data_IF_455937120549
#
_entry.id   IF_455937120549
#
_cell.length_a   1.000
_cell.length_b   1.000
_cell.length_c   1.000
_cell.angle_alpha   90.00
_cell.angle_beta   90.00
_cell.angle_gamma   90.00
#
_symmetry.space_group_name_H-M   'P 1'
#
loop_
_entity.id
_entity.type
_entity.pdbx_description
1 polymer ?
#
# COMPACT_ATOMS: atom_id res chain seq x y z
N UNK A 1 -16.52 14.73 1.58
CA UNK A 1 -15.67 15.86 2.61
C UNK A 1 -16.90 17.03 2.32
N UNK A 2 -16.85 17.54 1.56
CA UNK A 2 -17.16 19.02 1.60
C UNK A 2 -18.87 18.89 1.26
N UNK A 3 -19.36 17.89 1.57
CA UNK A 3 -20.78 17.81 1.52
C UNK A 3 -21.75 17.21 2.88
N UNK A 4 -20.20 16.57 3.57
CA UNK A 4 -20.37 16.10 5.01
C UNK A 4 -21.09 14.83 5.25
N UNK A 5 -21.05 14.13 3.54
CA UNK A 5 -21.95 12.55 3.39
C UNK A 5 -20.26 11.42 3.57
N UNK A 6 -19.38 12.12 3.47
CA UNK A 6 -17.84 11.07 4.31
C UNK A 6 -16.93 12.21 5.10
N UNK A 7 -17.22 11.51 6.46
CA UNK A 7 -16.42 12.11 7.26
C UNK A 7 -14.84 11.13 8.10
N UNK A 8 -14.60 10.19 7.50
CA UNK A 8 -13.43 9.75 7.06
C UNK A 8 -13.00 9.07 5.99
N UNK A 9 -11.78 8.29 6.09
CA UNK A 9 -11.72 7.36 4.85
C UNK A 9 -10.02 6.84 5.33
N UNK A 10 -9.71 5.70 4.75
CA UNK A 10 -8.25 4.81 4.60
C UNK A 10 -7.95 5.62 3.15
N UNK A 11 -6.52 6.09 3.37
CA UNK A 11 -5.78 6.35 1.85
C UNK A 11 -4.39 6.23 2.12
N UNK A 12 -3.49 6.49 0.70
CA UNK A 12 -2.10 6.35 1.02
C UNK A 12 -1.96 8.06 1.23
N UNK A 13 -0.50 8.39 1.42
CA UNK A 13 -0.45 9.99 1.35
C UNK A 13 -0.31 10.58 -0.27
N UNK A 14 0.37 9.34 -0.81
CA UNK A 14 0.32 9.73 -2.31
C UNK A 14 -1.09 10.29 -3.14
N UNK A 15 -1.82 9.33 -2.13
CA UNK A 15 -3.45 9.43 -3.05
C UNK A 15 -3.91 11.09 -2.36
N UNK A 16 -3.77 11.33 -0.98
CA UNK A 16 -4.22 12.30 -0.94
C UNK A 16 -3.40 13.94 -0.84
N UNK A 17 -2.18 13.76 -1.23
CA UNK A 17 -1.54 14.91 -2.44
C UNK A 17 -2.51 14.65 -3.32
N UNK A 18 -2.05 13.79 -4.41
CA UNK A 18 -2.72 14.01 -5.49
C UNK A 18 -3.87 14.18 -5.90
N UNK A 19 -4.53 13.98 -5.41
CA UNK A 19 -6.09 14.11 -4.97
C UNK A 19 -6.58 15.79 -4.27
N UNK A 20 -5.32 16.63 -3.56
CA UNK A 20 -5.48 17.87 -3.10
C UNK A 20 -6.53 17.59 -1.74
N UNK A 21 -6.73 16.46 -0.96
CA UNK A 21 -7.39 16.38 0.03
C UNK A 21 -8.01 17.43 0.94
N UNK A 22 -7.04 18.48 1.07
CA UNK A 22 -6.99 19.69 1.98
C UNK A 22 -8.00 20.86 1.78
N UNK A 23 -7.88 20.37 -0.20
CA UNK A 23 -8.99 21.53 -0.70
C UNK A 23 -11.13 20.51 -0.59
N UNK A 24 -11.09 20.07 -0.09
CA UNK A 24 -12.24 19.24 0.27
C UNK A 24 -12.27 19.18 1.75
N UNK A 25 -11.55 20.23 2.58
CA UNK A 25 -12.17 19.88 3.98
C UNK A 25 -11.36 19.21 5.15
N UNK A 26 -10.42 18.09 4.33
CA UNK A 26 -9.75 17.16 5.29
C UNK A 26 -8.79 18.09 6.10
N UNK A 27 -8.35 18.20 7.12
CA UNK A 27 -7.76 18.59 7.97
C UNK A 27 -6.20 17.94 8.58
N UNK A 28 -7.12 16.21 8.99
CA UNK A 28 -6.65 15.12 9.54
C UNK A 28 -5.95 14.14 8.91
N UNK A 29 -4.41 14.20 8.34
CA UNK A 29 -4.14 12.48 8.16
C UNK A 29 -3.14 11.69 9.20
N UNK A 30 -2.90 10.59 9.46
CA UNK A 30 -2.96 9.66 10.36
C UNK A 30 -2.20 8.70 9.94
N UNK A 31 -0.64 8.67 10.07
CA UNK A 31 0.00 7.81 9.29
C UNK A 31 -0.48 6.09 10.49
N UNK A 32 -1.14 5.00 10.29
CA UNK A 32 -1.73 3.96 10.35
C UNK A 32 -1.07 2.53 9.95
N UNK A 33 -0.37 2.92 9.03
CA UNK A 33 0.31 1.72 7.90
C UNK A 33 -0.68 0.78 8.19
N UNK A 34 -1.52 0.65 7.70
CA UNK A 34 -3.01 -0.62 8.07
C UNK A 34 -2.46 -1.53 6.75
N UNK A 35 -1.94 -1.66 5.40
CA UNK A 35 -1.45 -2.58 4.62
C UNK A 35 -0.61 -1.96 3.72
N UNK A 36 0.29 -2.70 3.36
CA UNK A 36 1.62 -2.60 2.67
C UNK A 36 1.55 -3.68 1.14
N UNK A 37 0.52 -3.01 0.28
CA UNK A 37 0.17 -3.60 -0.83
C UNK A 37 1.60 -4.18 -2.11
N UNK A 38 1.27 -4.70 -2.39
CA UNK A 38 2.06 -5.30 -3.37
C UNK A 38 1.77 -5.39 -4.95
N UNK A 39 2.54 -4.47 -5.75
CA UNK A 39 2.10 -3.97 -7.28
C UNK A 39 3.20 -5.30 -7.50
N UNK A 40 2.36 -5.91 -8.81
CA UNK A 40 3.21 -7.05 -9.85
C UNK A 40 3.21 -6.39 -11.03
N UNK A 41 4.40 -6.74 -12.38
CA UNK A 41 4.09 -7.05 -13.08
C UNK A 41 4.09 -8.23 -13.43
N UNK A 42 3.31 -8.53 -14.26
CA UNK A 42 3.10 -9.75 -14.69
C UNK A 42 2.97 -10.07 -16.53
N UNK A 43 3.31 -11.23 -16.89
CA UNK A 43 3.35 -11.26 -18.10
C UNK A 43 2.65 -13.00 -18.65
N UNK A 44 1.72 -13.05 -19.43
CA UNK A 44 1.11 -14.39 -20.13
C UNK A 44 2.53 -15.15 -20.14
N UNK A 45 1.84 -16.41 -20.02
CA UNK A 45 2.91 -17.11 -19.86
C UNK A 45 3.35 -18.15 -21.41
N UNK A 46 2.55 -17.74 -22.08
CA UNK A 46 2.31 -18.38 -23.20
C UNK A 46 3.16 -17.38 -24.50
N UNK A 47 3.01 -16.00 -23.73
CA UNK A 47 3.90 -14.90 -24.69
C UNK A 47 4.85 -15.10 -24.09
N UNK A 48 5.41 -14.92 -23.11
CA UNK A 48 6.52 -15.13 -22.75
C UNK A 48 7.77 -16.30 -23.00
N UNK A 49 6.86 -17.32 -23.28
CA UNK A 49 7.69 -19.00 -23.91
C UNK A 49 8.04 -18.51 -25.66
N UNK A 50 7.62 -17.36 -25.93
CA UNK A 50 8.01 -17.48 -27.39
C UNK A 50 8.94 -16.43 -27.77
N UNK A 51 9.36 -15.53 -26.05
CA UNK A 51 11.12 -15.04 -26.52
C UNK A 51 12.31 -15.91 -26.15
N UNK A 52 13.11 -15.75 -26.96
CA UNK A 52 14.45 -16.55 -26.75
C UNK A 52 14.91 -16.30 -25.65
N UNK A 53 15.62 -16.94 -25.24
CA UNK A 53 16.40 -17.18 -24.16
C UNK A 53 17.45 -15.64 -23.91
N UNK A 54 17.64 -15.43 -24.68
CA UNK A 54 18.47 -13.83 -24.45
C UNK A 54 17.94 -12.51 -23.94
N UNK A 55 16.48 -12.63 -25.17
CA UNK A 55 15.30 -11.68 -24.30
C UNK A 55 15.27 -12.02 -23.10
N UNK A 56 14.20 -13.07 -22.52
CA UNK A 56 14.37 -13.41 -20.91
C UNK A 56 14.96 -12.82 -20.55
N UNK A 57 16.33 -13.38 -20.03
CA UNK A 57 17.59 -12.92 -19.29
C UNK A 57 17.55 -11.63 -19.50
N UNK A 58 17.21 -10.63 -20.46
CA UNK A 58 17.57 -9.48 -20.58
C UNK A 58 16.43 -8.42 -19.96
N UNK A 59 14.91 -8.77 -19.98
CA UNK A 59 14.18 -8.76 -19.26
C UNK A 59 13.91 -8.70 -17.86
N UNK A 60 14.22 -9.93 -17.07
CA UNK A 60 14.56 -10.30 -15.84
C UNK A 60 15.61 -9.13 -15.18
N UNK A 61 16.97 -9.02 -16.17
CA UNK A 61 17.94 -8.15 -15.52
C UNK A 61 17.25 -6.66 -15.56
N UNK A 62 16.63 -6.53 -16.07
CA UNK A 62 16.06 -5.07 -16.16
C UNK A 62 14.96 -4.85 -14.97
N UNK A 63 13.89 -5.93 -15.30
CA UNK A 63 12.85 -5.93 -14.10
C UNK A 63 13.45 -5.85 -12.43
N UNK A 64 14.44 -6.60 -12.77
CA UNK A 64 15.17 -6.88 -11.16
C UNK A 64 15.44 -5.08 -10.76
N UNK A 65 16.40 -4.54 -12.18
CA UNK A 65 17.17 -3.17 -11.61
C UNK A 65 15.74 -1.98 -10.95
N UNK A 66 14.32 -1.98 -12.65
CA UNK A 66 13.34 -1.13 -12.22
C UNK A 66 12.44 -1.77 -10.79
N UNK A 67 12.71 -2.90 -10.48
CA UNK A 67 12.26 -3.47 -9.18
C UNK A 67 13.22 -2.54 -7.94
N UNK A 68 14.07 -2.78 -7.82
CA UNK A 68 14.90 -2.05 -6.99
C UNK A 68 14.96 -0.38 -6.72
N UNK A 69 14.77 0.18 -8.32
CA UNK A 69 14.37 1.59 -8.03
C UNK A 69 12.86 2.05 -7.66
N UNK A 70 11.87 0.98 -7.85
CA UNK A 70 10.47 1.02 -7.59
C UNK A 70 10.79 0.91 -6.32
N UNK A 71 11.19 0.25 -5.80
CA UNK A 71 11.47 0.30 -3.86
C UNK A 71 11.75 1.36 -3.19
N UNK A 72 12.92 2.10 -3.74
CA UNK A 72 13.39 3.12 -3.43
C UNK A 72 12.43 4.59 -3.22
N UNK A 73 12.31 4.73 -5.00
CA UNK A 73 10.97 5.66 -4.99
C UNK A 73 9.78 5.35 -4.19
N UNK A 74 9.14 4.61 -4.07
CA UNK A 74 8.33 4.45 -3.00
C UNK A 74 8.74 4.92 -1.40
N UNK A 75 9.71 4.14 -1.00
CA UNK A 75 9.92 4.93 0.23
C UNK A 75 10.44 6.22 0.10
N UNK A 76 10.83 6.92 -0.37
CA UNK A 76 11.33 8.46 -0.73
C UNK A 76 9.96 9.06 -0.92
N UNK A 77 9.36 8.50 -1.82
CA UNK A 77 7.83 9.27 -2.14
C UNK A 77 6.55 9.38 -0.78
N UNK A 78 6.51 8.04 -0.37
CA UNK A 78 5.72 8.15 0.84
C UNK A 78 6.61 9.35 2.24
N UNK A 79 7.62 9.38 2.25
CA UNK A 79 7.57 10.74 3.03
C UNK A 79 7.80 12.20 2.21
N UNK A 80 8.14 12.17 1.91
CA UNK A 80 7.57 13.06 0.95
C UNK A 80 6.64 13.75 0.51
N UNK A 81 5.33 12.72 0.04
CA UNK A 81 4.25 13.05 -0.01
C UNK A 81 3.14 12.87 1.89
N UNK A 82 3.78 12.94 2.80
CA UNK A 82 3.49 12.73 4.03
C UNK A 82 3.65 14.60 4.38
N UNK A 83 4.78 14.92 3.81
CA UNK A 83 5.59 16.54 3.85
C UNK A 83 4.55 17.21 3.22
N UNK A 84 4.15 17.01 2.08
CA UNK A 84 3.42 17.71 1.69
C UNK A 84 1.91 17.76 1.35
N UNK A 85 1.32 17.00 2.33
CA UNK A 85 0.52 17.19 3.16
C UNK A 85 0.40 18.23 4.34
N UNK A 86 1.56 18.23 5.10
CA UNK A 86 1.84 19.02 5.76
C UNK A 86 1.96 20.50 6.12
N UNK A 87 2.60 20.86 4.78
CA UNK A 87 2.75 22.03 4.35
C UNK A 87 1.80 22.47 3.29
N UNK A 88 0.71 21.71 3.18
CA UNK A 88 -0.32 22.12 2.43
C UNK A 88 -1.92 22.58 4.13
N UNK A 89 -1.22 22.55 5.07
CA UNK A 89 -1.81 23.08 6.34
C UNK A 89 -2.14 21.93 7.35
N UNK A 90 -2.19 20.69 6.28
CA UNK A 90 -2.73 19.53 7.33
C UNK A 90 -1.99 18.87 8.71
N UNK A 91 -2.75 19.10 9.63
CA UNK A 91 -2.15 17.92 10.49
C UNK A 91 -1.63 16.82 10.43
N UNK A 92 -0.47 16.69 10.12
CA UNK A 92 0.05 14.75 9.69
C UNK A 92 0.80 14.24 10.82
N UNK A 93 0.08 13.51 11.48
CA UNK A 93 0.52 12.28 12.83
C UNK A 93 0.43 11.10 13.24
N UNK A 94 0.49 10.81 14.44
CA UNK A 94 0.77 8.86 14.90
C UNK A 94 -0.71 9.22 15.00
N UNK A 95 -1.18 7.63 14.86
CA UNK A 95 -2.48 7.41 15.92
C UNK A 95 -2.00 7.27 17.02
N UNK A 96 -2.58 7.32 18.14
CA UNK A 96 -2.92 7.15 19.78
C UNK A 96 -2.36 5.73 19.80
N UNK A 97 -2.06 5.26 20.97
CA UNK A 97 -2.07 3.11 21.03
C UNK A 97 -2.97 2.75 21.42
N UNK A 98 -4.05 3.75 21.66
CA UNK A 98 -5.28 2.71 21.89
C UNK A 98 -6.06 2.57 20.64
N UNK A 99 -6.03 3.71 19.32
CA UNK A 99 -6.74 3.06 17.98
C UNK A 99 -5.70 2.46 17.64
N UNK A 100 -4.29 2.09 17.93
CA UNK A 100 -3.50 1.12 16.93
C UNK A 100 -4.15 -0.07 17.57
N UNK A 101 -4.03 0.03 18.92
CA UNK A 101 -4.49 -1.51 19.10
C UNK A 101 -5.64 -2.08 18.79
N UNK A 102 -6.66 -1.05 18.22
CA UNK A 102 -7.81 -1.42 17.70
C UNK A 102 -7.78 -1.69 16.44
N UNK A 103 -7.08 -0.98 15.44
CA UNK A 103 -6.86 -1.41 14.27
C UNK A 103 -5.95 -2.98 14.46
N UNK A 104 -5.08 -3.27 15.07
CA UNK A 104 -4.37 -4.51 15.29
C UNK A 104 -5.16 -5.58 15.34
N UNK A 105 -6.35 -5.53 16.53
CA UNK A 105 -7.25 -6.57 16.44
C UNK A 105 -8.32 -6.63 15.73
N UNK A 106 -8.79 -5.84 14.78
CA UNK A 106 -9.32 -5.53 13.48
C UNK A 106 -8.95 -6.49 12.40
N UNK A 107 -7.62 -5.95 12.55
CA UNK A 107 -6.32 -6.59 11.60
C UNK A 107 -6.00 -8.53 11.71
N UNK A 108 -6.64 -8.82 13.08
CA UNK A 108 -6.32 -9.99 13.50
C UNK A 108 -7.82 -11.10 12.78
N UNK A 109 -9.01 -10.01 13.49
CA UNK A 109 -10.36 -10.51 12.79
C UNK A 109 -10.02 -10.91 11.63
N UNK A 110 -9.80 -10.02 10.61
CA UNK A 110 -9.86 -9.92 9.44
C UNK A 110 -9.30 -11.23 8.30
N UNK A 111 -7.51 -10.84 9.14
CA UNK A 111 -7.10 -12.35 8.68
C UNK A 111 -7.37 -13.47 9.38
N UNK A 112 -8.26 -14.00 10.33
CA UNK A 112 -8.24 -15.24 10.46
C UNK A 112 -9.58 -14.99 9.08
N UNK A 113 -10.51 -14.43 9.59
CA UNK A 113 -11.95 -15.02 8.51
C UNK A 113 -11.29 -14.97 7.02
N UNK A 114 -10.34 -14.71 6.64
CA UNK A 114 -9.97 -14.48 5.01
C UNK A 114 -9.22 -15.97 5.23
N UNK A 115 -8.19 -16.30 6.49
CA UNK A 115 -7.46 -17.62 6.19
C UNK A 115 -8.70 -18.82 6.28
N UNK A 116 -10.10 -18.65 6.69
CA UNK A 116 -11.03 -19.74 6.78
C UNK A 116 -11.36 -19.93 5.84
N UNK A 117 -11.88 -19.03 4.93
CA UNK A 117 -12.30 -18.80 3.81
C UNK A 117 -11.63 -19.03 2.78
N UNK A 118 -10.19 -18.92 2.75
CA UNK A 118 -9.40 -19.89 1.96
C UNK A 118 -8.47 -20.93 2.29
N UNK A 119 -8.96 -21.28 3.37
CA UNK A 119 -8.87 -22.90 3.93
C UNK A 119 -7.76 -23.48 3.64
N UNK A 120 -6.95 -24.32 3.82
CA UNK A 120 -5.57 -25.07 3.47
C UNK A 120 -4.34 -23.93 3.60
N UNK A 121 -4.80 -23.68 1.92
CA UNK A 121 -4.14 -22.81 1.12
C UNK A 121 -3.89 -21.34 1.66
N UNK A 122 -4.93 -20.60 2.70
CA UNK A 122 -4.67 -19.74 2.94
C UNK A 122 -3.71 -19.78 4.61
N UNK A 123 -4.21 -20.40 5.26
CA UNK A 123 -3.68 -20.97 6.43
C UNK A 123 -2.07 -21.11 6.32
N UNK A 124 -1.64 -22.16 5.68
CA UNK A 124 -0.07 -21.83 5.00
C UNK A 124 0.48 -20.82 4.49
N UNK A 125 -0.04 -19.89 4.15
CA UNK A 125 0.76 -18.70 3.25
C UNK A 125 0.42 -17.76 5.11
N UNK A 126 -0.41 -17.58 5.72
CA UNK A 126 -0.26 -16.76 7.00
C UNK A 126 0.63 -17.57 7.87
N UNK A 127 0.90 -18.66 7.82
CA UNK A 127 2.05 -19.49 8.78
C UNK A 127 3.58 -18.86 7.72
N UNK A 128 3.42 -18.60 6.94
CA UNK A 128 4.99 -18.33 6.25
C UNK A 128 5.08 -16.85 6.45
N UNK A 129 3.90 -15.80 6.64
CA UNK A 129 3.93 -14.53 6.93
C UNK A 129 4.16 -14.47 8.01
N UNK A 130 5.54 -14.32 8.61
CA UNK A 130 5.95 -13.85 9.90
C UNK A 130 6.87 -12.84 9.93
#
# INVERSE_FOLDING_TARGET
FSTGAVESMITSPTTGKNKKIWENGVKYFYDIAAWFPKNMVIVNKDAWNKLDSATQKLVMSEASKAEKKGWALSKKGNKDDKKALADAGMVVGKVNADLKKHFEGVGATMSKEWADRAGSRGQGVLAAYK
#
